data_IF_861504188803
#
_entry.id   IF_861504188803
#
_cell.length_a   1.000
_cell.length_b   1.000
_cell.length_c   1.000
_cell.angle_alpha   90.00
_cell.angle_beta   90.00
_cell.angle_gamma   90.00
#
_symmetry.space_group_name_H-M   'P 1'
#
loop_
_entity.id
_entity.type
_entity.pdbx_description
1 polymer ?
#
# COMPACT_ATOMS: atom_id res chain seq x y z
N UNK A 1 -3.88 13.84 -18.51
CA UNK A 1 -3.87 13.05 -18.74
C UNK A 1 -2.68 11.75 -17.74
N UNK A 2 -1.34 11.61 -18.37
CA UNK A 2 -0.14 11.29 -18.00
C UNK A 2 0.67 12.04 -17.03
N UNK A 3 0.11 13.32 -17.10
CA UNK A 3 0.46 13.88 -15.08
C UNK A 3 -0.38 13.25 -14.13
N UNK A 4 -1.54 12.73 -14.37
CA UNK A 4 -2.67 12.24 -13.92
C UNK A 4 -1.93 10.90 -13.31
N UNK A 5 -1.14 10.16 -13.89
CA UNK A 5 -0.97 8.59 -13.67
C UNK A 5 0.28 9.20 -13.24
N UNK A 6 1.23 9.68 -13.25
CA UNK A 6 2.48 10.18 -12.35
C UNK A 6 2.14 10.81 -11.52
N UNK A 7 1.51 11.05 -10.94
CA UNK A 7 1.21 11.74 -9.78
C UNK A 7 0.10 10.56 -8.73
N UNK A 8 -0.69 9.36 -9.35
CA UNK A 8 -1.24 8.74 -9.24
C UNK A 8 0.35 7.44 -8.51
N UNK A 9 0.93 7.12 -9.48
CA UNK A 9 2.30 6.01 -9.13
C UNK A 9 2.77 7.00 -7.65
N UNK A 10 3.22 8.31 -8.08
CA UNK A 10 3.76 8.99 -6.73
C UNK A 10 2.94 8.50 -5.50
N UNK A 11 1.28 8.67 -5.47
CA UNK A 11 0.63 8.70 -4.29
C UNK A 11 0.51 7.19 -3.69
N UNK A 12 0.65 5.90 -4.82
CA UNK A 12 0.51 4.63 -4.35
C UNK A 12 2.37 4.47 -3.70
N UNK A 13 3.58 5.18 -3.71
CA UNK A 13 4.75 5.01 -3.62
C UNK A 13 4.45 5.46 -1.73
N UNK A 14 4.22 6.48 -1.79
CA UNK A 14 3.39 7.14 -0.69
C UNK A 14 2.74 6.49 0.30
N UNK A 15 1.77 5.85 -0.11
CA UNK A 15 0.79 5.19 0.83
C UNK A 15 1.90 3.83 1.31
N UNK A 16 2.17 2.85 -0.01
CA UNK A 16 3.16 1.70 0.75
C UNK A 16 4.38 1.85 1.51
N UNK A 17 4.75 3.24 1.66
CA UNK A 17 5.88 3.63 2.92
C UNK A 17 5.08 4.02 3.88
N UNK A 18 4.15 4.58 4.07
CA UNK A 18 2.86 4.69 5.55
C UNK A 18 2.65 3.15 5.63
N UNK A 19 2.32 2.34 4.39
CA UNK A 19 2.05 0.70 5.31
C UNK A 19 2.90 0.57 5.79
N UNK A 20 4.29 0.41 5.41
CA UNK A 20 5.78 -0.72 5.63
C UNK A 20 5.96 0.43 7.35
N UNK A 21 6.18 1.24 7.24
CA UNK A 21 6.36 1.77 8.64
C UNK A 21 5.08 1.39 9.56
N UNK A 22 3.90 1.94 9.50
CA UNK A 22 3.29 1.46 10.60
C UNK A 22 3.15 0.29 10.87
N UNK A 23 3.07 -1.26 9.80
CA UNK A 23 3.07 -2.32 10.50
C UNK A 23 4.67 -3.13 10.88
N UNK A 24 5.84 -2.14 10.79
CA UNK A 24 7.00 -2.31 11.46
C UNK A 24 7.04 -1.82 12.84
N UNK A 25 6.29 -0.57 12.72
CA UNK A 25 5.83 0.08 14.39
C UNK A 25 5.41 -0.60 15.34
N UNK A 26 4.18 -1.92 14.62
CA UNK A 26 3.66 -2.94 15.68
C UNK A 26 4.09 -4.03 15.84
N UNK A 27 5.50 -4.33 15.46
CA UNK A 27 6.67 -5.14 15.73
C UNK A 27 7.05 -4.89 17.14
N UNK A 28 7.70 -5.07 18.15
CA UNK A 28 8.22 -5.12 19.41
C UNK A 28 10.03 -4.62 18.94
N UNK A 29 10.61 -3.85 19.71
CA UNK A 29 12.11 -3.35 19.12
C UNK A 29 12.16 -1.96 18.55
N UNK A 30 13.49 -1.93 18.21
CA UNK A 30 13.82 -0.82 16.87
C UNK A 30 12.80 -0.48 15.56
N UNK A 31 12.01 0.32 16.00
CA UNK A 31 11.43 0.54 14.14
C UNK A 31 12.28 1.88 13.47
N UNK A 32 13.54 1.83 13.67
CA UNK A 32 13.93 2.39 12.53
C UNK A 32 13.90 1.37 11.30
N UNK A 33 14.28 2.29 10.53
CA UNK A 33 14.72 1.54 8.95
C UNK A 33 16.13 0.55 8.59
N UNK A 34 16.91 0.89 9.54
CA UNK A 34 18.01 0.58 9.56
C UNK A 34 18.36 -0.52 10.15
N UNK A 35 17.23 -0.48 11.15
CA UNK A 35 16.77 -2.21 11.97
C UNK A 35 16.24 -2.86 11.41
N UNK A 36 15.04 -2.45 10.24
CA UNK A 36 14.48 -3.58 9.33
C UNK A 36 15.06 -3.95 8.17
N UNK A 37 16.62 -3.07 7.93
CA UNK A 37 17.05 -3.45 6.91
C UNK A 37 18.26 -4.58 7.23
N UNK A 38 18.59 -4.39 8.42
CA UNK A 38 19.50 -5.82 9.22
C UNK A 38 18.83 -7.17 9.45
N UNK A 39 17.54 -6.95 9.58
CA UNK A 39 16.34 -7.71 10.52
C UNK A 39 16.36 -8.78 9.07
N UNK A 40 15.89 -8.28 7.68
CA UNK A 40 15.81 -8.41 6.14
C UNK A 40 17.14 -8.84 5.89
N UNK A 41 18.49 -8.17 5.81
CA UNK A 41 19.76 -9.29 5.71
C UNK A 41 20.27 -10.43 6.27
N UNK A 42 19.48 -10.03 7.47
CA UNK A 42 20.22 -11.03 8.49
C UNK A 42 19.37 -12.37 8.20
N UNK A 43 17.56 -12.16 7.68
CA UNK A 43 16.79 -13.21 6.93
C UNK A 43 17.23 -13.99 5.88
N UNK A 44 18.20 -12.71 4.76
CA UNK A 44 18.71 -13.64 3.41
C UNK A 44 19.28 -14.57 3.65
N UNK A 45 20.51 -13.81 5.05
CA UNK A 45 21.85 -15.13 5.14
C UNK A 45 21.16 -16.86 5.74
N UNK A 46 20.41 -16.22 6.20
CA UNK A 46 19.52 -17.58 6.97
C UNK A 46 19.00 -19.01 5.72
N UNK A 47 18.45 -18.19 4.95
CA UNK A 47 17.34 -19.25 4.13
C UNK A 47 17.73 -18.36 2.58
N UNK A 48 18.32 -19.18 1.41
CA UNK A 48 18.12 -18.93 0.24
C UNK A 48 17.16 -18.96 -0.52
N UNK A 49 15.62 -19.03 -0.35
CA UNK A 49 14.65 -19.11 -0.72
C UNK A 49 14.27 -17.91 -0.17
N UNK A 50 14.35 -17.30 0.75
CA UNK A 50 14.38 -15.93 0.99
C UNK A 50 15.42 -15.06 0.57
N UNK A 51 16.55 -14.78 0.23
CA UNK A 51 17.25 -14.41 -0.31
C UNK A 51 16.86 -14.20 -1.70
N UNK A 52 16.30 -15.19 -2.64
CA UNK A 52 15.55 -15.26 -3.83
C UNK A 52 14.47 -14.16 -3.99
N UNK A 53 13.74 -14.28 -3.01
CA UNK A 53 12.30 -13.69 -2.77
C UNK A 53 12.45 -12.08 -2.10
N UNK A 54 13.05 -11.86 -1.62
CA UNK A 54 13.45 -10.80 -1.03
C UNK A 54 14.43 -9.93 -1.98
N UNK A 55 13.67 -8.48 -1.66
CA UNK A 55 14.83 -7.15 -2.25
C UNK A 55 16.48 -7.04 -1.83
N UNK A 56 17.61 -6.66 -2.49
CA UNK A 56 18.58 -6.55 -1.64
C UNK A 56 18.19 -5.02 -1.87
N UNK A 57 17.98 -4.59 -0.24
CA UNK A 57 17.88 -3.53 0.29
C UNK A 57 19.00 -2.66 0.76
N UNK A 58 20.24 -3.25 0.56
CA UNK A 58 21.58 -3.28 1.70
C UNK A 58 21.64 -1.30 0.87
N UNK A 59 22.05 -0.42 1.58
CA UNK A 59 22.33 1.07 0.74
C UNK A 59 21.52 1.87 0.48
N UNK A 60 20.08 1.11 0.95
CA UNK A 60 18.87 2.13 1.20
C UNK A 60 18.87 3.01 2.39
N UNK A 61 18.92 3.79 2.80
CA UNK A 61 19.11 4.78 4.11
C UNK A 61 18.50 5.78 4.47
N UNK A 62 17.24 5.57 3.57
CA UNK A 62 16.10 6.57 3.69
C UNK A 62 14.76 5.78 3.23
N UNK A 63 13.45 6.20 4.24
CA UNK A 63 12.45 5.60 3.61
C UNK A 63 11.97 6.14 2.05
N UNK A 64 11.97 7.29 1.74
CA UNK A 64 11.58 7.78 0.49
C UNK A 64 12.64 6.86 -0.97
N UNK A 65 13.34 5.89 -0.42
CA UNK A 65 14.15 5.28 -1.60
C UNK A 65 13.29 3.92 -1.47
N UNK A 66 12.13 3.88 -0.90
CA UNK A 66 11.47 2.72 -1.06
C UNK A 66 10.29 3.17 -1.97
N UNK A 67 10.26 2.43 -2.70
CA UNK A 67 8.67 2.68 -3.72
C UNK A 67 7.62 1.34 -3.23
N UNK A 68 6.72 1.41 -4.23
CA UNK A 68 5.67 -0.02 -3.90
C UNK A 68 6.42 -1.30 -4.43
N UNK A 69 7.04 -1.25 -4.95
CA UNK A 69 7.12 -2.48 -5.48
C UNK A 69 8.23 -2.93 -4.45
N UNK A 70 9.30 -2.55 -3.80
CA UNK A 70 10.22 -2.53 -2.68
C UNK A 70 9.46 -2.83 -1.11
N UNK A 71 8.32 -2.11 -0.91
CA UNK A 71 7.61 -1.92 -0.36
C UNK A 71 6.59 -3.46 -0.18
N UNK A 72 5.74 -3.16 -1.25
CA UNK A 72 5.04 -4.90 -0.99
C UNK A 72 5.54 -5.97 -1.17
N UNK A 73 7.06 -6.02 -1.59
CA UNK A 73 7.87 -7.49 -1.24
C UNK A 73 8.17 -7.59 0.01
N UNK A 74 8.00 -6.72 0.96
CA UNK A 74 8.32 -6.82 2.29
C UNK A 74 7.38 -6.75 2.86
N UNK A 75 6.43 -6.51 2.90
CA UNK A 75 4.82 -6.44 3.07
C UNK A 75 3.92 -7.96 3.47
N UNK A 76 4.26 -8.24 1.73
CA UNK A 76 3.31 -9.68 1.09
C UNK A 76 4.01 -10.88 1.41
N UNK A 77 5.47 -10.59 1.80
CA UNK A 77 6.25 -12.12 2.03
C UNK A 77 4.97 -12.84 3.41
N UNK A 78 5.25 -13.90 2.83
CA UNK A 78 4.76 -15.02 3.24
C UNK A 78 6.28 -15.98 4.11
N UNK A 79 6.44 -15.44 5.12
CA UNK A 79 7.54 -16.66 5.60
C UNK A 79 7.13 -17.28 7.04
N UNK A 80 6.59 -19.04 6.54
CA UNK A 80 6.26 -19.77 7.58
C UNK A 80 7.39 -20.61 8.48
N UNK A 81 8.27 -20.84 7.95
CA UNK A 81 9.22 -21.62 8.41
C UNK A 81 10.73 -20.69 9.43
N UNK A 82 10.25 -19.17 9.55
CA UNK A 82 11.40 -19.10 10.30
C UNK A 82 11.58 -18.67 11.65
N UNK A 83 12.49 -18.73 12.66
CA UNK A 83 12.54 -18.52 14.10
C UNK A 83 12.18 -17.43 14.35
N UNK A 84 12.39 -16.41 13.64
CA UNK A 84 11.48 -14.93 13.47
C UNK A 84 11.44 -14.75 11.98
N UNK A 85 10.06 -14.57 11.93
CA UNK A 85 9.45 -14.30 10.93
C UNK A 85 9.22 -13.03 11.09
N UNK A 86 9.45 -12.02 9.46
CA UNK A 86 9.06 -10.72 9.45
C UNK A 86 7.74 -10.89 9.84
N UNK A 87 6.70 -11.04 8.79
CA UNK A 87 5.20 -11.54 9.04
C UNK A 87 4.73 -10.34 9.60
N UNK A 88 4.79 -8.99 8.81
CA UNK A 88 4.24 -7.88 9.01
C UNK A 88 2.82 -7.95 9.35
N UNK A 89 2.14 -8.42 7.98
CA UNK A 89 0.41 -8.43 7.93
C UNK A 89 -0.05 -8.93 9.12
N UNK A 90 0.41 -10.07 9.77
CA UNK A 90 0.06 -10.95 10.59
C UNK A 90 -0.35 -10.12 11.86
N UNK A 91 0.17 -9.01 12.48
CA UNK A 91 -0.16 -8.06 13.38
C UNK A 91 -1.37 -7.74 13.63
N UNK A 92 -2.08 -7.62 12.22
CA UNK A 92 -2.96 -7.13 12.01
C UNK A 92 -4.50 -7.58 12.39
N UNK A 93 -5.62 -6.85 12.77
CA UNK A 93 -7.21 -7.73 12.93
C UNK A 93 -7.59 -8.17 11.56
N UNK A 94 -7.37 -8.23 10.88
CA UNK A 94 -7.91 -8.58 9.25
C UNK A 94 -6.92 -8.60 8.06
N UNK A 95 -5.69 -9.83 8.13
CA UNK A 95 -4.58 -9.75 7.58
C UNK A 95 -5.08 -10.00 6.25
N UNK A 96 -5.95 -10.88 6.03
CA UNK A 96 -6.44 -10.94 4.62
C UNK A 96 -6.98 -9.75 4.23
N UNK A 97 -8.00 -8.56 4.60
CA UNK A 97 -8.23 -7.51 4.22
C UNK A 97 -6.76 -6.54 3.88
N UNK A 98 -5.91 -6.39 4.46
CA UNK A 98 -4.79 -6.01 4.92
C UNK A 98 -4.12 -6.69 3.27
N UNK A 99 -3.98 -7.72 3.42
CA UNK A 99 -3.28 -8.15 2.22
C UNK A 99 -3.86 -7.95 0.78
N UNK A 100 -5.07 -7.82 0.78
CA UNK A 100 -5.95 -7.73 -0.50
C UNK A 100 -5.63 -5.86 -0.42
N UNK A 101 -5.56 -5.27 0.46
CA UNK A 101 -5.64 -3.52 0.23
C UNK A 101 -4.29 -3.16 -0.43
N UNK A 102 -2.71 -4.31 0.22
CA UNK A 102 -1.65 -4.22 -0.30
C UNK A 102 -1.17 -4.60 -1.44
N UNK A 103 -2.42 -5.60 -2.26
CA UNK A 103 -2.22 -5.84 -3.12
C UNK A 103 -3.18 -4.78 -4.49
N UNK A 104 -4.29 -4.45 -3.85
CA UNK A 104 -4.80 -3.26 -4.67
C UNK A 104 -4.18 -2.11 -5.04
N UNK A 105 -3.14 -1.59 -4.34
CA UNK A 105 -1.88 -0.26 -4.42
C UNK A 105 -1.18 -0.77 -4.97
N UNK A 106 -0.47 -1.97 -5.30
CA UNK A 106 0.79 -2.48 -6.50
C UNK A 106 -0.16 -2.30 -7.73
N UNK A 107 -1.68 -2.75 -7.81
CA UNK A 107 -2.09 -2.90 -8.79
C UNK A 107 -2.04 -1.79 -9.71
N UNK A 108 -2.97 -0.73 -9.09
CA UNK A 108 -2.59 0.84 -8.65
C UNK A 108 -1.82 1.26 -9.49
N UNK A 109 -0.70 1.02 -8.72
CA UNK A 109 0.88 1.85 -8.93
C UNK A 109 1.47 1.14 -10.62
N UNK A 110 1.02 -0.25 -10.69
CA UNK A 110 1.42 -0.75 -11.79
C UNK A 110 0.57 -0.16 -13.29
N UNK A 111 -0.05 -0.07 -13.28
CA UNK A 111 -0.97 0.50 -14.29
C UNK A 111 -0.74 2.31 -14.57
N UNK A 112 -0.17 2.79 -13.21
CA UNK A 112 -0.03 4.08 -13.39
C UNK A 112 1.19 3.98 -14.22
N UNK A 113 2.46 3.30 -13.56
CA UNK A 113 3.90 3.03 -14.76
C UNK A 113 3.87 2.58 -16.05
N UNK A 114 2.60 2.26 -16.15
CA UNK A 114 2.63 1.23 -17.40
C UNK A 114 1.47 2.44 -18.38
N UNK A 115 0.92 3.45 -17.85
CA UNK A 115 0.06 3.99 -18.79
C UNK A 115 0.84 5.06 -20.06
N UNK A 116 0.41 4.76 -21.08
CA UNK A 116 0.62 5.25 -22.61
C UNK A 116 0.23 6.73 -22.93
N UNK A 117 -1.56 6.16 -22.85
CA UNK A 117 -2.49 7.47 -22.94
C UNK A 117 -3.68 7.68 -21.67
N UNK A 118 -4.62 8.47 -22.28
CA UNK A 118 -5.31 8.77 -21.25
C UNK A 118 -6.61 7.87 -21.01
N UNK A 119 -6.41 6.63 -21.54
CA UNK A 119 -7.44 5.87 -21.46
C UNK A 119 -6.84 5.08 -20.40
N UNK A 120 -5.52 4.60 -20.04
CA UNK A 120 -4.68 4.17 -19.50
C UNK A 120 -4.67 4.64 -18.37
N UNK A 121 -4.81 6.44 -17.94
CA UNK A 121 -4.43 6.97 -17.08
C UNK A 121 -5.70 7.01 -15.88
N UNK A 122 -7.20 6.83 -16.81
CA UNK A 122 -8.37 6.85 -16.75
C UNK A 122 -8.63 5.37 -15.60
N UNK A 123 -7.83 4.33 -16.68
CA UNK A 123 -7.72 2.91 -15.42
C UNK A 123 -6.87 2.99 -14.19
N UNK A 124 -6.08 3.30 -14.52
CA UNK A 124 -5.23 3.68 -12.96
C UNK A 124 -5.75 4.45 -12.18
N UNK A 125 -6.64 5.52 -12.52
CA UNK A 125 -7.41 6.33 -11.53
C UNK A 125 -8.29 5.61 -10.90
N UNK A 126 -9.73 4.51 -11.71
CA UNK A 126 -10.41 3.63 -11.54
C UNK A 126 -9.39 2.30 -9.83
N UNK A 127 -8.66 2.23 -10.71
CA UNK A 127 -7.75 1.30 -9.56
C UNK A 127 -7.07 2.03 -8.57
N UNK A 128 -6.50 3.57 -8.57
CA UNK A 128 -6.31 3.76 -7.34
C UNK A 128 -7.29 4.04 -6.14
N UNK A 129 -8.63 4.65 -7.11
CA UNK A 129 -10.07 4.30 -6.30
C UNK A 129 -10.33 3.03 -5.30
N UNK A 130 -10.21 2.08 -5.95
CA UNK A 130 -10.56 0.76 -5.54
C UNK A 130 -9.23 0.23 -4.11
N UNK A 131 -8.12 0.78 -4.52
CA UNK A 131 -7.24 0.98 -3.92
C UNK A 131 -7.93 1.40 -2.31
N UNK A 132 -8.14 2.38 -2.33
CA UNK A 132 -8.45 3.33 -1.13
C UNK A 132 -9.94 2.96 -0.73
N UNK A 133 -10.66 2.33 -1.21
CA UNK A 133 -11.56 1.39 -0.63
C UNK A 133 -11.18 0.15 -0.10
N UNK A 134 -10.29 -0.68 -0.74
CA UNK A 134 -9.90 -1.76 0.43
C UNK A 134 -8.52 -1.41 1.55
N UNK A 135 -8.18 -0.15 1.12
CA UNK A 135 -7.63 0.53 2.59
C UNK A 135 -8.14 0.63 3.68
N UNK A 136 -9.43 1.20 3.38
CA UNK A 136 -10.52 1.83 4.59
C UNK A 136 -11.22 0.39 5.15
N UNK A 137 -11.52 -0.38 4.55
CA UNK A 137 -11.52 -2.13 4.58
C UNK A 137 -11.05 -2.79 5.77
N UNK A 138 -9.18 -2.66 4.99
CA UNK A 138 -8.46 -3.01 5.63
C UNK A 138 -7.74 -2.98 6.99
N UNK A 139 -7.76 -1.34 6.61
CA UNK A 139 -7.19 -0.77 7.92
C UNK A 139 -8.05 -0.21 9.02
N UNK A 140 -9.78 -0.53 9.10
CA UNK A 140 -10.30 -0.30 9.54
C UNK A 140 -10.32 0.00 11.41
N UNK A 141 -10.57 1.06 11.84
CA UNK A 141 -10.70 1.23 13.40
C UNK A 141 -9.28 1.33 14.03
N UNK A 142 -7.96 1.45 12.78
CA UNK A 142 -6.56 1.82 13.42
C UNK A 142 -6.75 3.40 13.22
N UNK A 143 -5.59 3.66 13.97
CA UNK A 143 -5.08 5.22 13.98
C UNK A 143 -4.31 5.22 12.78
N UNK A 144 -3.56 4.60 12.33
CA UNK A 144 -2.83 4.85 10.64
C UNK A 144 -4.23 5.64 9.32
N UNK A 145 -5.45 4.81 9.88
CA UNK A 145 -6.88 5.00 8.86
C UNK A 145 -7.08 6.44 9.06
N UNK A 146 -6.91 6.23 10.37
CA UNK A 146 -7.63 7.83 10.61
C UNK A 146 -6.89 9.23 10.43
N UNK A 147 -5.38 8.37 10.43
CA UNK A 147 -4.42 10.27 10.31
C UNK A 147 -3.40 10.01 9.37
N UNK A 148 -3.26 8.54 8.61
CA UNK A 148 -2.43 8.84 7.74
C UNK A 148 -3.32 8.42 6.15
N UNK A 149 -4.20 7.63 6.08
CA UNK A 149 -4.95 7.13 5.30
C UNK A 149 -5.96 8.40 4.37
N UNK A 150 -6.81 8.43 5.44
CA UNK A 150 -7.93 9.46 4.90
C UNK A 150 -7.99 10.42 3.99
N UNK A 151 -7.04 11.18 3.55
CA UNK A 151 -6.57 12.18 2.48
C UNK A 151 -6.79 11.58 1.74
N UNK A 152 -6.59 10.59 1.08
CA UNK A 152 -6.73 9.60 -0.17
C UNK A 152 -8.35 9.73 -0.70
N UNK A 153 -9.25 9.70 -0.09
CA UNK A 153 -10.29 9.83 -0.30
C UNK A 153 -10.57 10.81 -1.48
N UNK A 154 -9.98 11.96 -1.38
CA UNK A 154 -10.42 13.13 -1.62
C UNK A 154 -8.91 12.89 -3.19
N UNK A 155 -7.97 12.52 -2.50
CA UNK A 155 -6.85 12.67 -4.35
C UNK A 155 -7.67 11.59 -5.18
N UNK A 156 -8.59 10.36 -4.43
CA UNK A 156 -8.71 9.35 -5.84
C UNK A 156 -10.31 9.76 -6.69
N UNK A 157 -10.83 10.99 -6.23
CA UNK A 157 -12.39 11.51 -6.68
C UNK A 157 -11.40 12.45 -7.64
N UNK A 158 -10.21 13.35 -7.20
CA UNK A 158 -9.80 14.39 -7.87
C UNK A 158 -8.92 13.95 -9.11
N UNK A 159 -8.34 12.23 -8.73
CA UNK A 159 -8.02 11.48 -10.35
C UNK A 159 -9.05 11.27 -11.03
N UNK A 160 -9.87 10.76 -10.45
CA UNK A 160 -11.28 10.16 -11.11
C UNK A 160 -11.76 11.30 -12.41
N UNK A 161 -11.68 12.48 -11.75
CA UNK A 161 -12.47 13.98 -12.22
C UNK A 161 -11.37 14.13 -13.68
N UNK A 162 -10.48 13.92 -13.50
CA UNK A 162 -9.13 14.53 -13.95
C UNK A 162 -9.04 13.68 -14.86
N UNK A 163 -9.07 12.62 -15.05
CA UNK A 163 -9.02 11.51 -16.04
C UNK A 163 -10.24 11.27 -16.90
N UNK A 164 -11.45 12.11 -16.32
CA UNK A 164 -12.74 11.59 -17.23
C UNK A 164 -13.12 10.40 -17.35
N UNK A 165 -12.54 9.13 -15.96
CA UNK A 165 -13.31 7.89 -15.61
C UNK A 165 -14.78 8.22 -14.89
N UNK A 166 -15.47 7.75 -14.80
CA UNK A 166 -16.80 7.48 -13.96
C UNK A 166 -16.87 6.61 -13.31
N UNK A 167 -17.23 6.25 -11.82
CA UNK A 167 -17.47 4.60 -11.39
C UNK A 167 -18.98 4.01 -12.22
N UNK A 168 -19.09 3.21 -11.82
CA UNK A 168 -19.59 2.12 -12.84
C UNK A 168 -21.07 2.39 -12.15
N UNK A 169 -21.43 2.88 -10.85
CA UNK A 169 -22.34 3.16 -10.06
C UNK A 169 -22.95 4.54 -9.50
N UNK A 170 -23.43 4.89 -9.24
CA UNK A 170 -23.90 6.69 -9.14
C UNK A 170 -24.95 6.56 -7.96
N UNK A 171 -24.74 7.48 -7.74
CA UNK A 171 -23.61 8.43 -7.08
C UNK A 171 -22.74 7.44 -5.74
N UNK A 172 -21.47 7.35 -5.79
CA UNK A 172 -21.03 6.55 -4.89
C UNK A 172 -20.76 6.88 -3.44
N UNK A 173 -20.81 7.07 -2.21
CA UNK A 173 -20.72 6.97 -1.25
C UNK A 173 -19.41 6.23 -0.99
N UNK A 174 -18.18 7.70 -0.75
CA UNK A 174 -16.89 6.71 0.38
C UNK A 174 -17.18 5.46 1.31
N UNK A 175 -16.73 4.96 1.34
CA UNK A 175 -16.69 4.05 2.77
C UNK A 175 -17.19 4.41 4.16
N UNK A 176 -16.29 5.75 4.48
CA UNK A 176 -16.45 6.62 5.51
C UNK A 176 -17.45 6.90 5.77
N UNK A 177 -17.96 7.83 4.64
CA UNK A 177 -19.33 8.27 4.58
C UNK A 177 -20.56 7.68 4.61
N UNK A 178 -20.74 6.37 4.19
CA UNK A 178 -21.19 5.05 4.05
C UNK A 178 -21.53 4.71 6.04
N UNK A 179 -20.94 4.25 6.16
CA UNK A 179 -20.44 4.09 7.60
C UNK A 179 -21.28 5.05 8.78
N UNK A 180 -21.11 6.53 8.45
CA UNK A 180 -21.89 7.80 9.62
C UNK A 180 -23.18 7.77 8.76
N UNK A 181 -23.41 7.37 7.30
CA UNK A 181 -25.19 7.07 7.45
C UNK A 181 -25.55 6.08 8.10
N UNK A 182 -24.93 5.04 7.70
CA UNK A 182 -25.74 3.84 8.25
C UNK A 182 -25.51 4.10 10.11
N UNK A 183 -25.24 4.61 10.82
CA UNK A 183 -25.14 4.89 11.98
C UNK A 183 -26.20 5.86 12.37
N UNK A 184 -26.98 6.86 11.34
CA UNK A 184 -27.97 7.98 11.42
C UNK A 184 -29.67 6.64 11.89
#
# INVERSE_FOLDING_TARGET
>A
ALQAAFEIKAACDEISRKLLRWHWEQKPGSHSLDALLRHIAQRRKEDPDYYDRMPDLSGKNNWQQLDTTLCMRVLLDLETNAAKPLDLLGNTARPGAARHACNAVRTARNEAAHAADASDAAQAALRFNEAVEALEEGYAGTALRETELAQYYREAENFLARCGAKTPIEPQTRPAERTRQAAK
#
